data_IF_188933769161
#
_entry.id   IF_188933769161
#
_cell.length_a   1.000
_cell.length_b   1.000
_cell.length_c   1.000
_cell.angle_alpha   90.00
_cell.angle_beta   90.00
_cell.angle_gamma   90.00
#
_symmetry.space_group_name_H-M   'P 1'
#
loop_
_entity.id
_entity.type
_entity.pdbx_description
1 polymer ?
#
# COMPACT_ATOMS: atom_id res chain seq x y z
N UNK A 1 -8.18 -19.63 -4.78
CA UNK A 1 -9.48 -19.62 -4.41
C UNK A 1 -10.61 -18.82 -4.63
N UNK A 2 -11.72 -19.49 -4.87
CA UNK A 2 -13.09 -18.67 -5.20
C UNK A 2 -13.93 -18.33 -4.41
N UNK A 3 -14.14 -17.83 -4.17
CA UNK A 3 -15.84 -16.90 -2.76
C UNK A 3 -16.24 -16.23 -3.84
N UNK A 4 -18.00 -16.26 -3.03
CA UNK A 4 -18.83 -15.01 -3.84
C UNK A 4 -18.20 -14.34 -3.73
N UNK A 5 -18.08 -13.02 -5.00
CA UNK A 5 -17.82 -11.88 -5.25
C UNK A 5 -15.99 -11.28 -4.90
N UNK A 6 -15.28 -12.36 -5.09
CA UNK A 6 -13.64 -12.26 -4.03
C UNK A 6 -13.76 -13.64 -4.68
N UNK A 7 -11.90 -13.28 -4.86
CA UNK A 7 -11.15 -14.37 -5.38
C UNK A 7 -9.78 -14.04 -4.67
N UNK A 8 -8.94 -15.46 -3.73
CA UNK A 8 -8.25 -15.22 -2.90
C UNK A 8 -6.90 -16.27 -3.98
N UNK A 9 -5.45 -15.74 -4.09
CA UNK A 9 -4.55 -16.22 -4.54
C UNK A 9 -3.32 -16.08 -3.92
N UNK A 10 -2.55 -17.11 -3.50
CA UNK A 10 -1.13 -17.06 -3.10
C UNK A 10 -0.07 -17.71 -3.68
N UNK A 11 1.30 -17.02 -3.33
CA UNK A 11 2.44 -18.16 -3.64
C UNK A 11 3.66 -17.67 -2.52
N UNK A 12 5.02 -18.79 -2.26
CA UNK A 12 5.39 -18.40 -1.86
C UNK A 12 5.28 -18.61 -0.12
N UNK A 13 6.24 -17.78 0.26
CA UNK A 13 6.08 -17.76 1.94
C UNK A 13 5.29 -16.58 2.70
N UNK A 14 4.60 -16.86 3.21
CA UNK A 14 3.95 -16.02 4.34
C UNK A 14 5.12 -15.31 5.20
N UNK A 15 4.42 -13.84 5.55
CA UNK A 15 5.40 -12.96 6.54
C UNK A 15 5.90 -13.88 7.71
N UNK A 16 5.17 -14.77 8.54
CA UNK A 16 5.57 -15.66 9.39
C UNK A 16 6.40 -16.42 9.26
N UNK A 17 6.40 -17.55 8.01
CA UNK A 17 6.83 -18.17 7.71
C UNK A 17 8.26 -17.88 7.05
N UNK A 18 8.40 -16.84 6.74
CA UNK A 18 9.73 -16.22 6.07
C UNK A 18 10.20 -15.67 6.94
N UNK A 19 10.09 -14.95 8.06
CA UNK A 19 10.68 -14.82 9.85
C UNK A 19 11.12 -15.86 10.45
N UNK A 20 10.03 -17.17 10.43
CA UNK A 20 10.21 -18.47 10.62
C UNK A 20 11.55 -19.29 9.70
N UNK A 21 11.70 -18.70 8.97
CA UNK A 21 13.08 -19.50 7.80
C UNK A 21 14.26 -18.44 7.63
N UNK A 22 14.32 -17.08 8.85
CA UNK A 22 15.67 -16.60 9.15
C UNK A 22 15.72 -15.19 8.36
N UNK A 23 14.96 -15.37 7.43
CA UNK A 23 14.54 -13.90 6.87
C UNK A 23 14.43 -12.79 7.00
N UNK A 24 15.45 -11.85 7.24
CA UNK A 24 15.23 -10.02 7.33
C UNK A 24 13.90 -9.98 6.81
N UNK A 25 12.95 -9.88 7.08
CA UNK A 25 11.44 -9.57 6.03
C UNK A 25 10.84 -8.29 6.36
N UNK A 26 10.44 -7.52 5.10
CA UNK A 26 9.87 -6.19 5.08
C UNK A 26 8.54 -6.66 4.42
N UNK A 27 7.62 -6.23 4.55
CA UNK A 27 6.19 -6.18 3.96
C UNK A 27 5.51 -5.14 3.24
N UNK A 28 4.78 -5.26 2.22
CA UNK A 28 3.58 -3.68 2.10
C UNK A 28 2.19 -4.79 1.73
N UNK A 29 0.97 -3.77 2.25
CA UNK A 29 -0.40 -3.87 1.81
C UNK A 29 -0.68 -2.43 1.35
N UNK A 30 -0.68 -2.77 0.01
CA UNK A 30 -0.89 -2.04 -2.08
C UNK A 30 -3.16 -2.50 -1.86
N UNK A 31 -3.06 -1.57 -2.23
CA UNK A 31 -4.38 -1.64 -2.75
C UNK A 31 -4.39 -0.82 -4.43
N UNK A 32 -5.23 -1.43 -4.83
CA UNK A 32 -4.57 -0.62 -6.37
C UNK A 32 -5.97 -1.35 -7.54
N UNK A 33 -6.14 -0.64 -8.57
CA UNK A 33 -6.78 -0.68 -8.97
C UNK A 33 -6.51 -1.85 -10.38
N UNK A 34 -7.57 -3.20 -10.55
CA UNK A 34 -7.25 -4.56 -10.83
C UNK A 34 -6.96 -3.71 -12.69
N UNK A 35 -7.70 -2.90 -13.43
CA UNK A 35 -7.69 -2.66 -14.73
C UNK A 35 -8.25 -0.74 -14.72
N UNK A 36 -7.73 -0.24 -15.97
CA UNK A 36 -8.20 1.02 -15.90
C UNK A 36 -9.57 1.42 -15.14
N UNK A 37 -9.72 2.08 -14.44
CA UNK A 37 -11.23 2.54 -13.40
C UNK A 37 -11.85 3.30 -14.46
N UNK A 38 -12.19 3.23 -15.33
CA UNK A 38 -13.17 4.33 -16.07
C UNK A 38 -13.71 3.02 -16.93
N UNK A 39 -13.11 1.42 -17.12
CA UNK A 39 -13.50 0.60 -17.53
C UNK A 39 -14.59 -0.11 -16.47
N UNK A 40 -15.76 -0.81 -17.56
CA UNK A 40 -16.69 -1.15 -16.91
C UNK A 40 -16.72 -2.60 -15.93
N UNK A 41 -17.24 -2.81 -14.88
CA UNK A 41 -16.42 -3.84 -13.73
C UNK A 41 -14.94 -3.32 -13.55
N UNK A 42 -14.49 -2.83 -13.29
CA UNK A 42 -13.22 -2.17 -12.56
C UNK A 42 -13.25 -2.29 -11.05
N UNK A 43 -12.29 -2.58 -10.59
CA UNK A 43 -12.21 -2.42 -9.06
C UNK A 43 -10.71 -2.67 -8.55
N UNK A 44 -10.81 -3.06 -6.89
CA UNK A 44 -9.90 -3.28 -6.70
C UNK A 44 -8.85 -4.28 -6.10
N UNK A 45 -7.73 -4.66 -6.66
CA UNK A 45 -6.63 -5.85 -5.93
C UNK A 45 -6.21 -5.47 -4.64
N UNK A 46 -6.21 -6.29 -3.41
CA UNK A 46 -5.36 -5.81 -2.37
C UNK A 46 -4.07 -7.11 -2.16
N UNK A 47 -3.23 -6.55 -2.42
CA UNK A 47 -1.64 -7.24 -2.98
C UNK A 47 -1.00 -7.20 -1.31
N UNK A 48 -0.40 -8.09 -0.65
CA UNK A 48 0.34 -7.80 0.42
C UNK A 48 2.01 -9.08 -0.66
N UNK A 49 2.99 -8.33 -0.48
CA UNK A 49 4.36 -8.69 -1.10
C UNK A 49 5.06 -8.91 0.30
N UNK A 50 5.77 -9.70 0.69
CA UNK A 50 7.07 -10.39 1.30
C UNK A 50 8.28 -10.41 0.53
N UNK A 51 9.31 -9.58 1.18
CA UNK A 51 10.68 -9.80 0.31
C UNK A 51 12.03 -9.93 1.64
N UNK A 52 12.58 -10.54 1.45
CA UNK A 52 13.96 -10.45 2.17
C UNK A 52 14.63 -8.84 2.07
N UNK A 53 14.45 -8.55 3.09
CA UNK A 53 15.59 -6.85 3.28
C UNK A 53 17.07 -6.53 2.56
N UNK A 54 17.92 -7.87 2.88
CA UNK A 54 19.32 -8.04 2.86
C UNK A 54 19.44 -8.10 1.07
N UNK A 55 18.25 -9.21 0.67
CA UNK A 55 18.71 -9.02 -0.86
C UNK A 55 17.69 -8.82 -1.97
N UNK A 56 16.26 -7.98 -1.87
CA UNK A 56 15.46 -7.46 -2.03
C UNK A 56 14.66 -8.68 -2.77
N UNK A 57 15.19 -9.75 -2.53
CA UNK A 57 14.17 -11.11 -3.17
C UNK A 57 12.94 -11.17 -2.67
N UNK A 58 11.73 -11.70 -3.73
CA UNK A 58 10.50 -11.59 -3.29
C UNK A 58 10.62 -12.95 -2.86
N UNK A 59 9.77 -12.94 -1.66
CA UNK A 59 9.58 -14.16 -1.10
C UNK A 59 8.26 -14.84 -1.15
N UNK A 60 7.38 -14.03 -1.24
CA UNK A 60 5.95 -14.48 -1.32
C UNK A 60 5.38 -13.32 -1.49
N UNK A 61 3.79 -13.49 -2.25
CA UNK A 61 2.76 -13.07 -3.07
C UNK A 61 1.11 -13.28 -2.61
N UNK A 62 0.95 -12.48 -2.10
CA UNK A 62 -0.73 -12.57 -1.46
C UNK A 62 -1.81 -11.57 -2.37
N UNK A 63 -3.00 -12.24 -2.90
CA UNK A 63 -3.55 -11.10 -3.77
C UNK A 63 -4.86 -11.30 -3.49
N UNK A 64 -5.79 -10.55 -3.09
CA UNK A 64 -7.36 -10.40 -3.15
C UNK A 64 -7.89 -9.37 -4.02
N UNK A 65 -9.28 -10.16 -4.73
CA UNK A 65 -9.64 -8.77 -5.57
C UNK A 65 -11.04 -10.08 -5.91
N UNK A 66 -12.14 -9.20 -6.64
CA UNK A 66 -12.77 -9.86 -7.47
C UNK A 66 -12.22 -10.35 -9.03
N UNK A 67 -11.61 -9.77 -9.69
CA UNK A 67 -10.60 -9.89 -11.08
C UNK A 67 -9.47 -11.03 -10.76
N UNK A 68 -8.68 -11.21 -11.79
CA UNK A 68 -8.07 -12.25 -12.20
C UNK A 68 -6.31 -12.42 -10.94
N UNK A 69 -7.28 -12.80 -9.93
CA UNK A 69 -5.81 -12.98 -8.99
C UNK A 69 -4.79 -13.83 -9.20
N UNK A 70 -5.29 -14.78 -10.13
CA UNK A 70 -4.03 -16.11 -10.47
C UNK A 70 -3.18 -15.24 -10.96
N UNK A 71 -3.09 -14.47 -12.26
CA UNK A 71 -2.35 -13.84 -13.13
C UNK A 71 -1.72 -12.83 -12.57
N UNK A 72 -1.85 -12.46 -11.31
CA UNK A 72 -1.24 -11.75 -10.52
C UNK A 72 -0.05 -12.73 -9.87
N UNK A 73 -0.39 -13.88 -8.82
CA UNK A 73 0.18 -14.66 -8.49
C UNK A 73 1.04 -15.41 -9.52
N UNK A 74 0.26 -15.71 -10.51
CA UNK A 74 1.44 -16.24 -11.87
C UNK A 74 2.54 -15.42 -12.01
N UNK A 75 2.32 -14.02 -11.76
CA UNK A 75 4.09 -13.21 -12.10
C UNK A 75 4.75 -13.68 -10.64
N UNK A 76 4.49 -13.40 -9.65
CA UNK A 76 5.28 -14.07 -8.48
C UNK A 76 5.63 -15.10 -8.37
N UNK A 77 5.41 -15.95 -9.06
CA UNK A 77 5.03 -17.66 -9.32
C UNK A 77 6.67 -17.69 -9.89
N UNK A 78 6.54 -16.96 -10.95
CA UNK A 78 7.99 -16.68 -11.98
C UNK A 78 8.95 -15.78 -11.05
N UNK A 79 8.92 -15.10 -10.76
CA UNK A 79 9.59 -14.23 -9.98
C UNK A 79 10.33 -14.79 -8.41
N UNK A 80 9.36 -15.45 -8.14
CA UNK A 80 10.05 -16.52 -6.48
C UNK A 80 11.16 -17.42 -7.08
N UNK A 81 10.23 -18.39 -8.85
CA UNK A 81 11.09 -19.29 -8.79
C UNK A 81 12.64 -19.19 -9.83
N UNK A 82 12.81 -17.78 -10.32
CA UNK A 82 13.56 -17.04 -10.66
C UNK A 82 14.89 -16.41 -10.09
N UNK A 83 14.65 -16.20 -8.55
CA UNK A 83 15.02 -15.48 -7.89
C UNK A 83 15.18 -14.03 -7.71
N UNK A 84 14.03 -13.42 -8.55
CA UNK A 84 13.39 -11.98 -9.23
C UNK A 84 14.09 -11.14 -7.75
N UNK A 85 14.89 -9.84 -7.89
CA UNK A 85 15.25 -8.79 -7.04
C UNK A 85 13.40 -7.81 -7.67
N UNK A 86 13.96 -7.01 -6.30
CA UNK A 86 12.19 -5.77 -6.83
C UNK A 86 13.24 -4.90 -7.64
N UNK A 87 14.03 -4.76 -7.67
CA UNK A 87 14.87 -3.50 -8.89
C UNK A 87 14.62 -4.27 -9.86
N UNK A 88 14.48 -5.78 -10.41
CA UNK A 88 14.52 -6.14 -11.47
C UNK A 88 12.71 -6.10 -11.67
N UNK A 89 11.94 -6.55 -10.57
CA UNK A 89 10.62 -6.43 -10.88
C UNK A 89 9.96 -5.26 -11.18
N UNK A 90 10.38 -3.92 -10.72
CA UNK A 90 9.93 -2.58 -10.97
C UNK A 90 9.71 -2.26 -12.55
N UNK A 91 11.07 -2.74 -13.63
CA UNK A 91 11.35 -2.78 -14.58
C UNK A 91 10.22 -3.46 -15.61
N UNK A 92 9.34 -4.56 -15.10
CA UNK A 92 8.59 -5.52 -16.04
C UNK A 92 7.70 -4.74 -16.66
N UNK A 93 7.92 -5.39 -18.04
CA UNK A 93 7.13 -4.67 -18.97
C UNK A 93 6.11 -5.45 -19.19
N UNK A 94 4.99 -5.72 -18.78
CA UNK A 94 3.75 -6.44 -18.82
C UNK A 94 2.34 -5.86 -19.35
N UNK A 95 1.86 -7.13 -20.13
CA UNK A 95 0.95 -6.73 -20.89
C UNK A 95 -0.02 -5.63 -20.49
N UNK A 96 -0.44 -4.67 -21.50
CA UNK A 96 -1.46 -3.84 -20.65
C UNK A 96 -2.70 -3.71 -21.79
N UNK A 97 -3.62 -3.42 -21.43
CA UNK A 97 -5.01 -2.88 -22.29
C UNK A 97 -6.53 -2.67 -21.13
N UNK A 98 -6.69 -1.70 -20.83
CA UNK A 98 -7.76 -1.26 -20.35
C UNK A 98 -8.82 -2.50 -19.76
N UNK A 99 -9.04 -2.98 -20.36
CA UNK A 99 -9.58 -4.08 -19.66
C UNK A 99 -9.62 -5.02 -19.14
N UNK A 100 -8.12 -5.65 -19.14
CA UNK A 100 -7.08 -6.33 -18.50
C UNK A 100 -5.95 -5.53 -17.51
N UNK A 101 -5.37 -4.79 -17.45
CA UNK A 101 -4.85 -4.04 -16.37
C UNK A 101 -4.71 -2.62 -16.84
N UNK A 102 -4.25 -2.06 -15.87
CA UNK A 102 -3.81 -0.81 -15.38
C UNK A 102 -2.22 -0.08 -16.16
N UNK A 103 -2.35 0.91 -17.10
CA UNK A 103 -0.94 1.51 -17.45
C UNK A 103 0.15 1.13 -17.02
N UNK A 104 0.54 1.12 -15.47
CA UNK A 104 1.31 0.39 -14.83
C UNK A 104 0.49 -0.50 -14.14
N UNK A 105 1.05 -1.83 -14.14
CA UNK A 105 0.75 -3.21 -13.89
C UNK A 105 0.25 -3.17 -12.42
N UNK A 106 -0.76 -3.38 -11.80
CA UNK A 106 -0.80 -3.28 -10.58
C UNK A 106 -0.04 -4.14 -9.53
N UNK A 107 0.58 -5.20 -10.25
CA UNK A 107 1.64 -5.87 -9.57
C UNK A 107 2.70 -5.19 -9.24
N UNK A 108 3.58 -4.30 -10.25
CA UNK A 108 4.58 -3.27 -10.61
C UNK A 108 4.60 -1.88 -9.38
N UNK A 109 3.03 -1.95 -9.46
CA UNK A 109 2.83 -0.70 -8.28
C UNK A 109 3.22 -0.76 -7.11
N UNK A 110 2.50 -2.75 -6.70
CA UNK A 110 3.16 -2.92 -5.06
C UNK A 110 4.48 -2.93 -4.87
N UNK A 111 5.20 -3.57 -6.11
CA UNK A 111 6.46 -3.63 -5.63
C UNK A 111 7.27 -2.20 -5.56
N UNK A 112 6.75 -0.75 -6.58
CA UNK A 112 7.32 0.36 -6.42
C UNK A 112 6.94 0.79 -4.75
N UNK A 113 6.01 0.69 -4.22
CA UNK A 113 5.33 1.00 -3.08
C UNK A 113 6.35 0.33 -2.27
N UNK A 114 6.50 -1.20 -2.26
CA UNK A 114 7.52 -1.53 -1.31
C UNK A 114 9.02 -1.02 -1.46
N UNK A 115 9.78 -0.93 -2.61
CA UNK A 115 11.03 -0.42 -2.93
C UNK A 115 10.68 1.18 -2.25
N UNK A 116 9.94 1.70 -2.00
CA UNK A 116 9.51 3.20 -1.51
C UNK A 116 9.62 3.19 -0.18
N UNK A 117 9.46 2.21 0.91
CA UNK A 117 9.36 1.45 1.79
C UNK A 117 10.63 1.70 2.16
N UNK A 118 10.89 0.54 1.21
CA UNK A 118 13.01 0.13 2.10
C UNK A 118 13.50 1.05 1.93
N UNK A 119 13.59 2.03 0.80
CA UNK A 119 14.70 3.22 0.45
C UNK A 119 14.19 4.36 1.75
N UNK A 120 12.97 4.32 2.37
CA UNK A 120 12.49 5.45 3.45
C UNK A 120 12.16 6.83 2.65
N UNK A 121 11.67 6.45 1.47
CA UNK A 121 10.65 7.65 1.06
C UNK A 121 9.22 7.27 1.41
N UNK A 122 9.22 6.26 1.94
CA UNK A 122 7.49 5.80 2.17
C UNK A 122 7.82 5.35 3.93
N UNK A 123 7.35 6.21 5.10
CA UNK A 123 7.18 5.80 6.05
C UNK A 123 5.23 5.15 6.17
N UNK A 124 5.73 4.13 6.85
CA UNK A 124 3.86 3.68 6.59
C UNK A 124 4.06 2.41 7.98
N UNK A 125 3.06 2.43 8.45
CA UNK A 125 2.54 1.38 9.00
C UNK A 125 1.63 0.21 8.51
N UNK A 126 1.64 -0.77 8.74
CA UNK A 126 0.82 -2.31 8.62
C UNK A 126 -0.66 -1.80 8.98
N UNK A 127 -1.18 -2.80 8.49
CA UNK A 127 -2.71 -3.05 8.88
C UNK A 127 -2.31 -3.72 10.06
N UNK A 128 -1.50 -4.67 10.26
CA UNK A 128 -1.48 -5.45 11.72
C UNK A 128 -0.70 -4.72 12.52
N UNK A 129 0.05 -3.90 12.57
CA UNK A 129 0.80 -2.61 13.69
C UNK A 129 -0.28 -1.78 13.92
N UNK A 130 -1.40 -0.85 12.61
CA UNK A 130 -2.33 0.00 13.49
C UNK A 130 -3.15 -0.61 14.12
N UNK A 131 -3.56 -2.03 14.14
CA UNK A 131 -4.65 -3.01 14.65
C UNK A 131 -4.06 -3.11 16.31
N UNK A 132 -2.63 -3.22 15.90
CA UNK A 132 -2.24 -3.11 17.15
C UNK A 132 -1.87 -1.95 18.11
N UNK A 133 -2.59 -1.00 17.67
CA UNK A 133 -2.82 0.18 18.49
C UNK A 133 -1.22 1.42 18.12
N UNK A 134 -0.76 1.08 17.43
CA UNK A 134 0.41 1.57 16.87
C UNK A 134 0.28 3.76 16.28
N UNK A 135 -1.08 3.44 15.83
CA UNK A 135 -1.74 5.05 15.62
C UNK A 135 -1.83 5.89 16.78
N UNK A 136 -1.60 4.69 18.13
CA UNK A 136 -2.10 5.59 19.26
C UNK A 136 -1.09 7.11 19.82
N UNK A 137 -1.54 8.21 19.75
CA UNK A 137 -0.86 9.73 19.82
C UNK A 137 -0.70 10.58 18.81
N UNK A 138 -1.23 9.46 17.35
CA UNK A 138 -0.80 10.31 16.25
C UNK A 138 -2.14 11.70 15.96
N UNK A 139 -1.83 12.38 15.34
CA UNK A 139 -2.99 13.14 14.58
C UNK A 139 -3.19 12.96 13.76
N UNK A 140 -4.55 12.56 13.13
CA UNK A 140 -5.32 11.62 11.94
C UNK A 140 -5.04 13.15 11.05
N UNK A 141 -4.31 12.78 9.77
CA UNK A 141 -4.59 13.83 8.31
C UNK A 141 -5.69 13.14 7.42
N UNK A 142 -6.61 13.67 7.23
CA UNK A 142 -7.81 12.89 5.82
C UNK A 142 -7.08 13.21 4.86
N UNK A 143 -6.72 12.58 3.67
CA UNK A 143 -5.77 12.93 2.48
C UNK A 143 -6.91 12.69 1.73
N UNK A 144 -7.85 11.82 1.70
CA UNK A 144 -9.30 11.33 1.10
C UNK A 144 -9.51 12.52 -0.12
N UNK A 145 -10.33 12.33 -1.56
CA UNK A 145 -10.72 13.37 -2.42
C UNK A 145 -11.42 14.54 -1.72
N UNK A 146 -12.43 13.85 -0.66
CA UNK A 146 -13.21 14.81 0.32
C UNK A 146 -13.26 14.58 1.47
N UNK A 147 -13.97 15.10 2.77
CA UNK A 147 -13.36 14.17 3.94
C UNK A 147 -14.40 13.14 3.84
N UNK A 148 -13.46 12.04 4.89
CA UNK A 148 -13.84 10.88 5.25
C UNK A 148 -14.00 10.45 6.77
N UNK A 149 -13.03 11.21 7.09
CA UNK A 149 -12.95 10.38 7.94
C UNK A 149 -13.59 11.96 9.38
N UNK A 150 -14.30 11.38 10.34
CA UNK A 150 -14.95 12.17 11.42
C UNK A 150 -14.00 12.61 12.37
N UNK A 151 -13.56 13.51 12.85
CA UNK A 151 -12.77 14.36 13.37
C UNK A 151 -11.12 14.64 12.84
N UNK A 152 -11.02 13.94 11.80
CA UNK A 152 -9.94 14.22 11.73
C UNK A 152 -9.77 15.45 10.71
N UNK A 153 -8.71 15.85 10.57
CA UNK A 153 -8.26 17.46 9.79
C UNK A 153 -8.09 16.73 8.08
N UNK A 154 -9.05 17.06 7.31
CA UNK A 154 -9.09 17.01 5.95
C UNK A 154 -7.91 17.81 5.44
N UNK A 155 -6.98 17.46 4.65
CA UNK A 155 -6.19 18.16 3.93
C UNK A 155 -6.43 17.73 2.36
N UNK A 156 -6.61 18.69 1.91
CA UNK A 156 -6.78 18.57 -0.06
C UNK A 156 -5.57 18.54 -0.37
N UNK A 157 -5.44 17.15 -0.65
CA UNK A 157 -3.44 17.23 -1.35
C UNK A 157 -2.82 18.21 -2.29
N UNK A 158 -4.25 18.45 -3.37
CA UNK A 158 -3.65 19.66 -4.37
C UNK A 158 -3.58 21.18 -4.00
N UNK A 159 -4.24 21.52 -2.92
CA UNK A 159 -3.84 22.64 -2.14
C UNK A 159 -2.40 23.17 -1.20
N UNK A 160 -1.70 22.06 -0.87
CA UNK A 160 -0.70 21.98 -0.17
C UNK A 160 0.78 22.35 -0.93
N UNK A 161 0.37 24.14 -0.56
CA UNK A 161 1.90 24.36 -1.35
C UNK A 161 2.78 25.19 -0.32
N UNK A 162 2.53 25.01 0.68
CA UNK A 162 3.54 25.56 2.15
C UNK A 162 2.60 24.64 3.60
N UNK A 163 3.43 24.90 4.46
CA UNK A 163 3.00 23.96 5.71
C UNK A 163 1.69 24.45 5.87
N UNK A 164 1.57 23.38 6.93
CA UNK A 164 -0.28 23.32 7.44
C UNK A 164 -0.48 24.36 8.60
N UNK A 165 -2.05 24.98 8.34
CA UNK A 165 -2.52 25.70 9.48
C UNK A 165 -2.51 24.70 10.25
N UNK A 166 -1.82 25.29 11.86
CA UNK A 166 -2.91 24.45 13.19
C UNK A 166 -2.23 23.13 12.97
N UNK A 167 -0.71 23.01 12.53
CA UNK A 167 -0.11 21.39 12.42
C UNK A 167 1.33 22.03 12.76
N UNK A 168 1.73 21.46 13.75
CA UNK A 168 3.35 21.82 13.73
C UNK A 168 3.83 20.71 13.37
N UNK A 169 5.47 20.77 13.10
CA UNK A 169 6.07 20.10 12.40
C UNK A 169 6.95 18.82 12.92
N UNK A 170 6.71 18.82 14.08
CA UNK A 170 7.35 17.74 14.90
C UNK A 170 5.79 16.67 15.57
N UNK A 171 5.36 17.46 15.17
CA UNK A 171 3.81 16.71 15.75
C UNK A 171 3.55 15.46 15.04
N UNK A 172 3.10 14.05 15.78
CA UNK A 172 3.08 12.88 15.13
C UNK A 172 2.03 13.20 14.39
N UNK A 173 1.87 12.42 13.07
CA UNK A 173 1.15 12.58 12.17
C UNK A 173 0.97 11.42 11.27
N UNK A 174 -0.37 10.89 11.43
CA UNK A 174 -1.11 9.35 10.50
C UNK A 174 -1.92 9.81 9.48
N UNK A 175 -1.27 9.87 8.04
CA UNK A 175 -2.10 10.03 7.23
C UNK A 175 -2.37 9.01 5.94
N UNK A 176 -3.93 9.24 6.39
CA UNK A 176 -5.25 8.06 5.67
C UNK A 176 -5.65 8.73 4.42
N UNK A 177 -5.96 8.27 3.57
CA UNK A 177 -6.97 7.78 2.52
C UNK A 177 -7.36 6.70 2.14
N UNK A 178 -8.27 6.90 1.29
CA UNK A 178 -9.04 5.59 0.27
C UNK A 178 -8.01 4.47 0.11
N UNK A 179 -6.77 4.59 -0.68
CA UNK A 179 -6.39 3.41 -1.04
C UNK A 179 -4.76 3.83 -0.65
N UNK A 180 -4.00 4.82 -0.02
CA UNK A 180 -2.75 5.25 0.05
C UNK A 180 -2.26 5.91 -0.41
N UNK A 181 -2.65 5.81 -1.97
CA UNK A 181 -1.73 7.17 -2.81
C UNK A 181 -1.77 8.06 -2.34
N UNK A 182 -2.50 9.15 -1.98
CA UNK A 182 -3.02 10.71 -1.94
C UNK A 182 -2.32 10.47 -0.81
N UNK A 183 -2.34 9.72 0.31
CA UNK A 183 -1.91 10.06 1.35
C UNK A 183 0.07 10.11 1.34
N UNK A 184 0.51 8.92 0.82
CA UNK A 184 2.15 9.21 0.36
C UNK A 184 2.55 10.56 -0.50
N UNK A 185 1.27 10.59 -1.15
CA UNK A 185 1.90 12.09 -2.20
C UNK A 185 1.42 13.41 -1.04
N UNK A 186 0.83 12.98 -0.10
CA UNK A 186 0.99 14.53 1.08
C UNK A 186 1.85 14.29 1.78
N UNK A 187 1.85 12.98 2.07
CA UNK A 187 3.32 12.70 3.06
C UNK A 187 4.99 13.13 2.30
N UNK A 188 4.92 13.39 1.25
CA UNK A 188 6.62 13.32 0.46
C UNK A 188 6.24 15.15 0.60
N UNK A 189 4.83 15.81 0.37
CA UNK A 189 4.78 17.34 0.24
C UNK A 189 5.15 17.70 1.80
N UNK A 190 4.42 17.40 2.97
CA UNK A 190 4.55 17.23 4.47
C UNK A 190 6.51 17.06 4.51
N UNK A 191 7.10 15.86 4.14
CA UNK A 191 8.60 16.20 4.67
C UNK A 191 9.48 17.26 3.69
N UNK A 192 8.66 17.29 2.52
CA UNK A 192 9.47 18.41 1.56
C UNK A 192 9.17 20.17 2.49
N UNK A 193 8.10 20.36 3.78
CA UNK A 193 7.96 21.57 4.28
C UNK A 193 8.41 21.12 5.28
N UNK A 194 9.20 20.38 5.96
CA UNK A 194 10.00 19.74 7.25
C UNK A 194 9.40 18.89 8.17
N UNK A 195 8.39 18.44 7.92
CA UNK A 195 7.65 17.67 9.02
C UNK A 195 8.25 16.05 9.04
N UNK A 196 8.89 15.91 10.24
CA UNK A 196 9.40 14.67 10.72
C UNK A 196 9.14 13.73 11.62
N UNK A 197 7.64 13.51 11.70
CA UNK A 197 6.97 12.48 12.05
C UNK A 197 5.71 12.18 11.40
N UNK A 198 5.82 11.57 10.45
CA UNK A 198 4.57 11.45 9.19
C UNK A 198 4.30 10.03 9.34
N UNK A 199 3.27 9.34 9.22
CA UNK A 199 3.47 7.77 8.94
C UNK A 199 1.59 7.38 7.90
N UNK A 200 2.04 6.74 7.16
CA UNK A 200 0.62 6.20 6.33
C UNK A 200 0.09 4.96 6.81
N UNK A 201 -0.89 4.78 6.79
CA UNK A 201 -1.88 3.28 7.09
C UNK A 201 -2.12 2.79 5.70
N UNK A 202 -1.44 1.62 5.57
CA UNK A 202 -1.16 0.99 4.19
C UNK A 202 -2.76 0.40 3.77
N UNK A 203 -3.34 0.19 3.04
CA UNK A 203 -4.36 -0.15 2.55
C UNK A 203 -5.35 1.04 2.49
N UNK A 204 -4.88 2.01 3.60
CA UNK A 204 -5.94 2.98 3.89
C UNK A 204 -7.46 2.34 4.11
N UNK A 205 -8.41 3.31 3.80
CA UNK A 205 -9.59 3.08 4.42
C UNK A 205 -10.39 1.91 3.56
N UNK A 206 -9.65 1.29 2.44
CA UNK A 206 -10.39 0.09 1.69
C UNK A 206 -9.73 -1.15 2.40
N UNK A 207 -9.14 -0.90 3.26
CA UNK A 207 -9.17 -2.37 3.86
C UNK A 207 -8.66 -2.22 5.73
N UNK A 208 -8.59 -1.07 5.88
CA UNK A 208 -8.96 -0.83 7.19
C UNK A 208 -10.14 -0.42 7.54
N UNK A 209 -10.67 -0.86 8.77
CA UNK A 209 -11.77 -0.09 9.60
C UNK A 209 -10.90 0.79 10.82
N UNK A 210 -11.45 2.04 10.87
CA UNK A 210 -10.78 3.44 11.42
C UNK A 210 -11.91 3.02 12.79
N UNK A 211 -11.18 3.14 13.95
CA UNK A 211 -11.89 3.04 14.87
C UNK A 211 -12.30 5.05 15.15
N UNK A 212 -13.76 4.83 14.95
CA UNK A 212 -14.47 5.42 15.43
C UNK A 212 -14.67 5.69 16.62
N UNK A 213 -13.40 7.11 17.57
CA UNK A 213 -13.56 7.29 18.58
C UNK A 213 -14.70 8.05 19.19
N UNK A 214 -15.65 7.07 19.59
CA UNK A 214 -16.74 7.76 20.43
C UNK A 214 -17.86 6.90 20.02
N UNK A 215 -18.33 5.83 20.31
CA UNK A 215 -19.54 5.26 21.22
C UNK A 215 -19.71 4.76 22.71
#
# INVERSE_FOLDING_TARGET
>A
MKLPGLNAARTGLNEAAARAAGYDVETVVAVNDDKAHYYPGADNFITKLVVDKNTKKLLGVQVLGPGAVDKMVDIGVTAISLGATLDQLENMDLAYAPPFSTAIHPFVVAVNILLNKMNGDLESMTPAEYMENRGEGYRVLDAAQAPSIPNAKFVDVAKVHGPLEDVDKDEKLMIICTKSKRAYMLQQRLKYFGYTDTTVVEGGLWFNELPVKGK
#
